data_IF_729624565431
#
_entry.id   IF_729624565431
#
_cell.length_a   1.000
_cell.length_b   1.000
_cell.length_c   1.000
_cell.angle_alpha   90.00
_cell.angle_beta   90.00
_cell.angle_gamma   90.00
#
_symmetry.space_group_name_H-M   'P 1'
#
loop_
_entity.id
_entity.type
_entity.pdbx_description
1 polymer ?
#
# COMPACT_ATOMS: atom_id res chain seq x y z
N UNK A 1 -0.14 -10.11 0.50
CA UNK A 1 -0.61 -8.40 -0.02
C UNK A 1 -1.27 -8.33 1.78
N UNK A 2 -1.42 -7.56 2.31
CA UNK A 2 -1.94 -7.24 3.68
C UNK A 2 -3.57 -7.97 3.81
N UNK A 3 -3.95 -6.99 2.30
CA UNK A 3 -5.79 -7.62 2.08
C UNK A 3 -5.40 -8.46 0.95
N UNK A 4 -6.47 -9.78 1.46
CA UNK A 4 -5.97 -10.89 0.04
C UNK A 4 -7.07 -12.22 0.69
N UNK A 5 -6.64 -12.94 0.02
CA UNK A 5 -6.74 -14.25 -0.03
C UNK A 5 -6.13 -15.43 -0.44
N UNK A 6 -5.48 -16.71 0.15
CA UNK A 6 -5.05 -17.46 -0.86
C UNK A 6 -3.38 -17.62 0.34
N UNK A 7 -3.26 -16.74 0.94
CA UNK A 7 -2.05 -16.90 2.18
C UNK A 7 -0.81 -17.11 1.85
N UNK A 8 0.10 -17.25 2.73
CA UNK A 8 1.91 -17.55 2.33
C UNK A 8 1.79 -18.09 1.52
N UNK A 9 3.12 -17.68 0.66
CA UNK A 9 3.94 -16.07 0.95
C UNK A 9 3.59 -15.25 0.13
N UNK A 10 1.90 -15.24 -0.85
CA UNK A 10 1.58 -14.26 -1.21
C UNK A 10 0.22 -14.32 -1.43
N UNK A 11 -0.50 -13.44 0.08
CA UNK A 11 -1.86 -13.01 0.24
C UNK A 11 -2.80 -12.52 -0.75
N UNK A 12 -2.78 -13.37 -1.84
CA UNK A 12 -3.54 -12.68 -3.10
C UNK A 12 -4.17 -13.27 -4.02
N UNK A 13 -5.42 -13.45 -4.56
CA UNK A 13 -5.96 -14.41 -5.60
C UNK A 13 -6.72 -13.48 -5.97
N UNK A 14 -6.35 -13.14 -7.52
CA UNK A 14 -6.94 -12.10 -8.57
C UNK A 14 -8.95 -12.13 -8.52
N UNK A 15 -9.29 -13.76 -7.83
CA UNK A 15 -10.98 -13.71 -8.10
C UNK A 15 -11.70 -13.35 -7.28
N UNK A 16 -10.63 -12.63 -6.37
CA UNK A 16 -11.32 -11.96 -5.05
C UNK A 16 -10.96 -10.91 -4.44
N UNK A 17 -11.47 -9.57 -4.90
CA UNK A 17 -10.98 -8.30 -4.69
C UNK A 17 -11.17 -7.84 -3.29
N UNK A 18 -10.06 -7.48 -2.65
CA UNK A 18 -10.12 -6.41 -1.18
C UNK A 18 -11.77 -6.84 -0.31
N UNK A 19 -11.92 -7.15 0.36
CA UNK A 19 -13.21 -6.71 1.44
C UNK A 19 -14.40 -7.35 0.15
N UNK A 20 -14.23 -8.29 -0.78
CA UNK A 20 -15.27 -8.74 -1.30
C UNK A 20 -15.24 -10.14 -0.84
N UNK A 21 -16.58 -10.63 -1.10
CA UNK A 21 -16.56 -12.18 -0.30
C UNK A 21 -17.71 -13.21 -1.66
N UNK A 22 -16.57 -13.39 -2.34
CA UNK A 22 -17.04 -14.81 -3.49
C UNK A 22 -16.85 -16.31 -2.90
N UNK A 23 -17.64 -17.32 -3.86
CA UNK A 23 -17.37 -18.42 -3.58
C UNK A 23 -16.44 -18.84 -5.21
N UNK A 24 -15.07 -19.88 -4.28
CA UNK A 24 -13.85 -20.07 -5.34
C UNK A 24 -14.06 -21.10 -5.14
N UNK A 25 -14.04 -22.14 -5.64
CA UNK A 25 -13.62 -23.71 -5.54
C UNK A 25 -14.80 -24.04 -4.69
N UNK A 26 -15.81 -23.54 -5.01
CA UNK A 26 -17.13 -24.60 -3.64
C UNK A 26 -17.03 -23.88 -2.37
N UNK A 27 -16.05 -23.06 -2.02
CA UNK A 27 -16.35 -22.51 -0.51
C UNK A 27 -15.90 -20.91 -0.92
N UNK A 28 -16.94 -20.24 -0.01
CA UNK A 28 -17.30 -19.17 0.41
C UNK A 28 -16.04 -18.34 1.26
N UNK A 29 -15.70 -17.46 0.41
CA UNK A 29 -14.17 -16.79 1.06
C UNK A 29 -14.41 -15.47 0.95
N UNK A 30 -13.71 -14.78 1.87
CA UNK A 30 -13.58 -13.42 2.10
C UNK A 30 -12.08 -12.83 1.93
N UNK A 31 -11.99 -11.63 1.40
CA UNK A 31 -10.18 -11.23 1.15
C UNK A 31 -10.47 -10.59 2.09
N UNK A 32 -9.81 -10.46 3.56
CA UNK A 32 -9.97 -10.10 4.58
C UNK A 32 -8.19 -8.80 4.74
N UNK A 33 -8.46 -7.91 5.40
CA UNK A 33 -7.43 -7.00 6.01
C UNK A 33 -6.28 -7.48 6.69
N UNK A 34 -5.28 -7.59 6.82
CA UNK A 34 -4.20 -7.53 8.03
C UNK A 34 -4.63 -6.63 9.21
N UNK A 35 -4.13 -6.88 10.39
CA UNK A 35 -4.12 -6.37 11.35
C UNK A 35 -3.14 -5.39 11.37
N UNK A 36 -2.37 -4.39 10.75
CA UNK A 36 -1.70 -3.63 10.97
C UNK A 36 -1.46 -3.37 9.34
N UNK A 37 -1.79 -2.26 9.19
CA UNK A 37 -1.52 -1.88 7.35
C UNK A 37 -0.04 -1.61 7.11
N UNK A 38 0.74 -1.11 8.08
CA UNK A 38 2.14 -0.27 8.36
C UNK A 38 3.32 -1.21 8.15
N UNK A 39 3.06 -2.70 8.91
CA UNK A 39 3.48 -3.61 8.61
C UNK A 39 3.98 -3.90 7.13
N UNK A 40 3.02 -3.62 5.85
CA UNK A 40 2.57 -4.11 4.64
C UNK A 40 3.64 -3.09 3.56
N UNK A 41 4.08 -3.90 2.70
CA UNK A 41 4.58 -2.56 1.35
C UNK A 41 2.86 -2.62 0.67
N UNK A 42 2.18 -4.15 0.34
CA UNK A 42 1.21 -4.29 -0.70
C UNK A 42 0.15 -4.48 -0.54
N UNK A 43 -0.88 -3.49 -0.56
CA UNK A 43 -2.19 -3.59 -0.01
C UNK A 43 -2.82 -4.84 -0.93
N UNK A 44 -3.18 -5.18 -1.67
CA UNK A 44 -4.27 -6.18 -2.20
C UNK A 44 -3.85 -7.17 -3.32
N UNK A 45 -2.47 -6.58 -3.33
CA UNK A 45 -1.67 -7.38 -4.77
C UNK A 45 -1.43 -6.59 -6.15
N UNK A 46 -1.91 -5.32 -5.86
CA UNK A 46 -1.75 -4.49 -6.46
C UNK A 46 -1.75 -2.66 -6.40
N UNK A 47 -1.96 -2.36 -5.39
CA UNK A 47 -1.54 -0.88 -4.93
C UNK A 47 -0.55 -1.34 -3.55
N UNK A 48 -0.18 -0.25 -3.74
CA UNK A 48 0.56 -0.03 -2.34
C UNK A 48 -0.06 0.01 -0.63
N UNK A 49 0.17 0.24 0.06
CA UNK A 49 -0.58 0.80 1.39
C UNK A 49 0.02 1.97 1.78
N UNK A 50 -0.72 2.69 2.55
CA UNK A 50 -0.88 4.06 3.05
C UNK A 50 0.45 4.22 3.26
N UNK A 51 1.07 3.04 4.40
CA UNK A 51 2.68 3.57 4.73
C UNK A 51 3.92 3.83 3.80
N UNK A 52 3.46 2.20 2.71
CA UNK A 52 4.52 2.49 1.88
C UNK A 52 4.47 3.87 0.52
N UNK A 53 3.12 4.41 0.54
CA UNK A 53 2.89 4.96 -0.08
C UNK A 53 3.44 6.94 0.29
N UNK A 54 3.29 6.72 1.94
CA UNK A 54 3.64 7.90 2.31
C UNK A 54 5.11 7.61 2.42
N UNK A 55 5.73 6.38 2.24
CA UNK A 55 7.34 6.19 2.57
C UNK A 55 7.65 6.68 1.02
N UNK A 56 7.65 6.65 -0.10
CA UNK A 56 7.42 6.74 -1.30
C UNK A 56 7.51 7.89 -2.07
N UNK A 57 6.56 8.43 -1.56
CA UNK A 57 5.99 10.26 -1.72
C UNK A 57 6.98 11.38 -1.11
N UNK A 58 7.60 10.76 0.30
CA UNK A 58 8.85 11.52 0.98
C UNK A 58 9.81 11.56 0.34
N UNK A 59 10.30 10.33 -0.30
CA UNK A 59 11.25 10.22 -1.29
C UNK A 59 11.21 11.27 -2.28
N UNK A 60 10.05 11.18 -3.18
CA UNK A 60 9.71 11.82 -4.22
C UNK A 60 10.16 13.42 -3.60
N UNK A 61 9.20 13.77 -3.03
CA UNK A 61 9.40 15.31 -2.73
C UNK A 61 10.84 15.59 -2.06
N UNK A 62 11.55 14.95 -1.53
CA UNK A 62 12.84 15.35 -1.02
C UNK A 62 13.88 15.77 -1.97
N UNK A 63 13.54 15.36 -3.70
CA UNK A 63 14.57 15.22 -4.12
C UNK A 63 15.91 14.65 -4.35
N UNK A 64 16.28 13.46 -3.53
CA UNK A 64 17.12 12.87 -3.18
C UNK A 64 17.76 12.15 -4.15
N UNK A 65 16.64 11.70 -5.04
CA UNK A 65 16.72 10.80 -6.00
C UNK A 65 16.58 10.92 -7.51
N UNK A 66 16.50 12.68 -7.50
CA UNK A 66 15.85 13.06 -8.90
C UNK A 66 17.18 13.57 -9.87
N UNK A 67 17.34 13.73 -10.70
CA UNK A 67 17.78 14.41 -11.37
C UNK A 67 17.57 14.97 -12.67
N UNK A 68 17.66 15.86 -13.11
CA UNK A 68 17.91 17.01 -11.98
C UNK A 68 17.42 17.12 -10.75
N UNK A 69 18.02 17.68 -9.99
CA UNK A 69 17.17 17.66 -8.78
C UNK A 69 16.18 18.98 -9.13
N UNK A 70 14.76 18.62 -8.04
CA UNK A 70 13.75 19.45 -8.40
C UNK A 70 14.14 21.43 -8.05
N UNK A 71 13.84 22.42 -8.74
CA UNK A 71 13.90 23.19 -9.18
C UNK A 71 13.30 24.07 -7.71
N UNK A 72 12.26 23.67 -7.63
CA UNK A 72 11.21 24.20 -6.17
C UNK A 72 12.13 23.60 -5.01
N UNK A 73 12.11 24.21 -4.21
CA UNK A 73 12.51 23.83 -2.66
C UNK A 73 10.87 24.09 -2.27
N UNK A 74 10.02 22.99 -2.69
CA UNK A 74 9.02 22.23 -1.93
C UNK A 74 9.89 22.27 -0.02
N UNK A 75 9.52 23.33 0.35
CA UNK A 75 10.07 23.56 1.62
C UNK A 75 9.79 22.09 2.54
N UNK A 76 10.91 21.74 3.13
CA UNK A 76 10.85 20.42 3.83
C UNK A 76 9.92 20.39 5.08
N UNK A 77 9.34 21.00 5.33
CA UNK A 77 7.93 20.87 5.89
C UNK A 77 7.09 19.95 4.96
N UNK A 78 7.22 18.51 5.13
CA UNK A 78 6.54 17.59 5.83
C UNK A 78 6.59 18.21 6.93
N UNK A 79 5.90 19.12 7.81
CA UNK A 79 4.75 19.37 8.58
C UNK A 79 4.35 18.09 9.22
N UNK A 80 4.87 17.18 10.03
CA UNK A 80 4.66 16.07 10.46
C UNK A 80 3.33 15.93 11.17
N UNK A 81 2.74 17.29 11.49
CA UNK A 81 0.83 17.91 11.89
C UNK A 81 0.04 18.07 10.91
N UNK A 82 0.17 18.50 9.51
CA UNK A 82 -1.06 18.43 8.77
C UNK A 82 -0.28 17.25 7.70
N UNK A 83 -0.45 15.74 8.21
CA UNK A 83 -0.49 14.71 7.02
C UNK A 83 -1.55 14.11 8.49
N UNK A 84 -2.75 14.14 9.24
CA UNK A 84 -3.66 13.39 9.40
C UNK A 84 -5.00 14.72 9.77
#
# INVERSE_FOLDING_TARGET
ACCGYGGPPLNFDSRVDCGVTKTVDGSTVTANPCDDTSEYVNWDGIHYTEAANRFVSQQVLSGNFSDPPPTVSFVAAADKSKLF
#
